data_IF_657276394062
#
_entry.id   IF_657276394062
#
_cell.length_a   1.000
_cell.length_b   1.000
_cell.length_c   1.000
_cell.angle_alpha   90.00
_cell.angle_beta   90.00
_cell.angle_gamma   90.00
#
_symmetry.space_group_name_H-M   'P 1'
#
loop_
_entity.id
_entity.type
_entity.pdbx_description
1 polymer ?
#
# COMPACT_ATOMS: atom_id res chain seq x y z
N UNK A 1 -18.76 -9.91 7.73
CA UNK A 1 -17.91 -9.74 8.48
C UNK A 1 -17.34 -9.39 6.85
N UNK A 2 -16.68 -8.68 6.46
CA UNK A 2 -15.86 -8.04 5.19
C UNK A 2 -14.03 -8.37 5.37
N UNK A 3 -12.96 -8.61 5.19
CA UNK A 3 -11.71 -8.59 4.91
C UNK A 3 -11.02 -7.81 3.83
N UNK A 4 -11.17 -7.08 3.94
CA UNK A 4 -10.32 -6.32 2.56
C UNK A 4 -8.73 -6.62 2.91
N UNK A 5 -7.96 -6.71 1.62
CA UNK A 5 -6.86 -7.61 1.80
C UNK A 5 -5.92 -6.33 0.40
N UNK A 6 -5.06 -5.56 0.43
CA UNK A 6 -4.68 -5.28 -0.51
C UNK A 6 -2.87 -5.19 -0.79
N UNK A 7 -2.46 -5.27 -2.03
CA UNK A 7 -1.13 -5.89 -1.82
C UNK A 7 -0.89 -4.84 -3.42
N UNK A 8 0.63 -4.61 -3.06
CA UNK A 8 1.45 -4.41 -4.71
C UNK A 8 1.73 -5.18 -5.25
N UNK A 9 1.67 -5.52 -6.50
CA UNK A 9 2.24 -6.35 -7.47
C UNK A 9 3.91 -5.78 -8.24
N UNK A 10 4.26 -6.59 -8.36
CA UNK A 10 5.38 -6.34 -9.92
C UNK A 10 5.57 -7.68 -10.26
N UNK A 11 5.89 -7.40 -11.58
CA UNK A 11 6.81 -8.72 -12.83
C UNK A 11 7.86 -9.47 -12.11
N UNK A 12 8.84 -8.64 -11.74
CA UNK A 12 9.90 -9.72 -11.20
C UNK A 12 9.57 -9.73 -9.94
N UNK A 13 8.77 -9.80 -9.14
CA UNK A 13 8.47 -9.84 -6.96
C UNK A 13 7.28 -11.04 -7.13
N UNK A 14 6.38 -10.70 -8.09
CA UNK A 14 4.88 -11.35 -7.65
C UNK A 14 4.69 -9.96 -6.59
N UNK A 15 4.20 -10.29 -5.79
CA UNK A 15 4.10 -9.82 -4.24
C UNK A 15 5.63 -9.33 -4.01
N UNK A 16 5.09 -7.33 -3.95
CA UNK A 16 5.99 -6.64 -3.67
C UNK A 16 6.50 -7.09 -2.07
N UNK A 17 8.05 -7.67 -2.32
CA UNK A 17 8.46 -8.19 -0.46
C UNK A 17 10.09 -7.76 -0.99
N UNK A 18 10.58 -7.79 0.55
CA UNK A 18 12.02 -8.12 1.01
C UNK A 18 12.80 -9.86 1.33
N UNK A 19 13.88 -9.69 0.24
CA UNK A 19 13.93 -11.35 1.10
C UNK A 19 14.35 -11.09 2.65
N UNK A 20 14.52 -12.36 3.03
CA UNK A 20 15.05 -12.77 4.91
C UNK A 20 16.30 -11.84 4.92
N UNK A 21 17.24 -11.82 3.61
CA UNK A 21 18.17 -11.22 4.32
C UNK A 21 18.40 -9.53 3.76
N UNK A 22 17.46 -9.68 2.94
CA UNK A 22 17.13 -7.82 2.84
C UNK A 22 17.00 -7.26 4.12
N UNK A 23 15.43 -8.22 4.62
CA UNK A 23 14.73 -7.36 5.76
C UNK A 23 15.60 -7.40 7.33
N UNK A 24 16.68 -8.37 6.99
CA UNK A 24 17.59 -8.38 8.43
C UNK A 24 19.00 -7.35 8.10
N UNK A 25 18.77 -7.11 7.19
CA UNK A 25 19.90 -5.65 6.82
C UNK A 25 19.14 -4.14 7.46
N UNK A 26 17.86 -4.29 7.06
CA UNK A 26 17.04 -2.92 7.01
C UNK A 26 15.97 -3.32 8.21
N UNK A 27 16.34 -3.29 9.35
CA UNK A 27 15.67 -3.47 10.59
C UNK A 27 14.31 -2.67 10.91
N UNK A 28 14.74 -1.39 10.50
CA UNK A 28 13.68 -0.40 10.43
C UNK A 28 12.42 -0.13 9.44
N UNK A 29 12.40 -1.01 8.59
CA UNK A 29 11.40 -1.82 7.82
C UNK A 29 10.80 -2.93 8.50
N UNK A 30 9.32 -2.55 8.90
CA UNK A 30 8.68 -3.31 9.87
C UNK A 30 8.26 -4.44 9.27
N UNK A 31 7.77 -4.64 8.40
CA UNK A 31 7.62 -6.06 7.65
C UNK A 31 7.80 -6.19 6.04
N UNK A 32 8.34 -7.10 5.80
CA UNK A 32 8.91 -7.79 5.12
C UNK A 32 7.91 -7.99 3.58
N UNK A 33 6.40 -7.69 3.91
CA UNK A 33 5.63 -7.32 2.69
C UNK A 33 4.68 -6.04 2.93
N UNK A 34 4.55 -5.77 1.69
CA UNK A 34 3.49 -4.61 1.38
C UNK A 34 1.78 -5.06 1.72
N UNK A 35 1.49 -6.31 3.06
CA UNK A 35 -0.17 -6.30 2.83
C UNK A 35 -0.71 -5.32 3.91
N UNK A 36 -1.35 -5.14 3.32
CA UNK A 36 -2.60 -4.24 4.38
C UNK A 36 -3.74 -5.17 4.39
N UNK A 37 -4.10 -5.35 5.45
CA UNK A 37 -5.43 -6.14 5.76
C UNK A 37 -6.49 -4.93 6.68
N UNK A 38 -7.46 -5.28 6.17
CA UNK A 38 -8.63 -4.31 7.13
C UNK A 38 -9.74 -4.89 7.28
N UNK A 39 -10.08 -4.95 8.75
CA UNK A 39 -11.72 -5.50 9.10
C UNK A 39 -12.37 -4.69 9.00
N UNK A 40 -13.02 -4.45 7.79
CA UNK A 40 -14.13 -3.53 7.34
C UNK A 40 -15.50 -2.89 8.20
N UNK A 41 -15.66 -1.79 8.74
CA UNK A 41 -16.62 -1.34 8.85
C UNK A 41 -16.93 -0.46 9.71
N UNK A 42 -17.70 0.51 9.87
CA UNK A 42 -17.65 1.77 10.98
C UNK A 42 -17.25 1.73 12.25
N UNK A 43 -17.58 0.53 12.78
CA UNK A 43 -17.42 -0.33 14.45
C UNK A 43 -16.30 -1.09 14.56
N UNK A 44 -15.26 -0.95 13.14
CA UNK A 44 -14.23 -1.66 12.96
C UNK A 44 -12.95 -1.09 12.66
N UNK A 45 -12.19 -1.33 11.60
CA UNK A 45 -11.04 0.29 10.90
C UNK A 45 -11.03 0.54 9.95
N UNK A 46 -12.78 0.72 9.74
CA UNK A 46 -13.75 1.66 9.10
C UNK A 46 -13.27 1.25 7.57
N UNK A 47 -12.67 2.31 6.90
CA UNK A 47 -12.91 1.73 5.09
C UNK A 47 -11.88 2.38 4.59
N UNK A 48 -11.28 1.81 3.66
CA UNK A 48 -10.31 2.38 2.93
C UNK A 48 -10.37 3.73 2.80
N UNK A 49 -9.13 4.87 2.46
CA UNK A 49 -9.01 6.34 2.50
C UNK A 49 -8.01 6.58 1.79
N UNK A 50 -7.90 7.43 1.31
CA UNK A 50 -6.54 8.09 0.79
C UNK A 50 -5.16 8.02 1.73
N UNK A 51 -5.46 8.33 3.09
CA UNK A 51 -4.57 8.55 3.98
C UNK A 51 -4.22 6.94 4.31
N UNK A 52 -4.72 6.01 4.28
CA UNK A 52 -4.65 4.21 4.21
C UNK A 52 -4.05 4.09 2.84
N UNK A 53 -4.47 4.37 1.78
CA UNK A 53 -3.54 4.24 0.57
C UNK A 53 -1.77 4.87 0.58
N UNK A 54 -1.82 6.23 0.56
CA UNK A 54 -0.54 6.91 1.06
C UNK A 54 0.12 5.75 1.97
N UNK A 55 -0.28 5.65 3.19
CA UNK A 55 0.85 4.97 4.00
C UNK A 55 1.11 3.98 2.89
N UNK A 56 0.62 2.85 2.66
CA UNK A 56 0.64 1.46 1.91
C UNK A 56 1.79 1.61 1.38
N UNK A 57 1.44 2.98 -0.07
CA UNK A 57 2.10 3.37 -0.95
C UNK A 57 3.78 3.46 -0.11
N UNK A 58 3.92 4.89 0.78
CA UNK A 58 4.94 4.51 1.09
C UNK A 58 5.89 3.62 1.84
N UNK A 59 5.27 2.61 2.44
CA UNK A 59 6.03 1.64 2.75
C UNK A 59 6.07 0.63 1.27
N UNK A 60 5.39 0.39 0.38
CA UNK A 60 5.93 0.52 -1.01
C UNK A 60 7.00 0.81 -1.60
N UNK A 61 7.04 1.61 -1.68
CA UNK A 61 8.45 2.55 -1.62
C UNK A 61 9.54 2.08 -0.85
N UNK A 62 9.44 1.80 0.03
CA UNK A 62 10.69 1.51 1.10
C UNK A 62 11.02 0.39 0.68
N UNK A 63 9.76 -0.81 0.26
CA UNK A 63 10.84 -1.83 -0.09
C UNK A 63 11.35 -2.00 -1.41
N UNK A 64 11.01 -0.98 -2.65
CA UNK A 64 11.15 -1.30 -3.57
C UNK A 64 12.32 -0.43 -4.14
N UNK A 65 12.95 -0.29 -3.12
CA UNK A 65 13.82 0.54 -3.24
C UNK A 65 15.30 -0.30 -2.78
N UNK A 66 14.74 -0.76 -1.97
CA UNK A 66 15.66 -1.85 -1.54
C UNK A 66 15.51 -3.30 -2.49
N UNK A 67 14.03 -3.90 -2.70
CA UNK A 67 14.28 -4.80 -3.21
C UNK A 67 14.89 -5.10 -4.92
N UNK A 68 14.78 -3.70 -5.52
CA UNK A 68 14.98 -3.64 -7.00
C UNK A 68 15.92 -2.05 -6.74
N UNK A 69 17.02 -1.64 -6.58
CA UNK A 69 18.18 -1.15 -6.72
C UNK A 69 17.80 -0.18 -8.10
N UNK A 70 18.10 0.89 -8.10
CA UNK A 70 17.94 1.94 -9.43
C UNK A 70 17.14 1.49 -10.55
N UNK A 71 15.88 1.03 -9.72
CA UNK A 71 14.77 0.78 -10.88
C UNK A 71 13.72 2.04 -10.33
N UNK A 72 13.22 2.31 -11.64
CA UNK A 72 11.69 3.78 -11.74
C UNK A 72 10.65 3.06 -11.71
N UNK A 73 9.98 2.96 -10.67
CA UNK A 73 8.45 2.72 -10.50
C UNK A 73 7.11 3.17 -10.84
N UNK A 74 6.02 2.92 -11.45
CA UNK A 74 5.30 3.72 -12.09
C UNK A 74 4.29 2.92 -11.33
N UNK A 75 3.44 3.55 -10.67
CA UNK A 75 1.98 3.43 -9.89
C UNK A 75 0.76 3.50 -10.60
N UNK A 76 0.32 2.48 -10.53
CA UNK A 76 -1.27 2.44 -11.13
C UNK A 76 -2.29 2.41 -10.51
N UNK A 77 -3.11 3.12 -10.29
CA UNK A 77 -4.54 3.23 -9.06
C UNK A 77 -5.65 3.26 -10.06
N UNK A 78 -6.55 2.22 -10.05
CA UNK A 78 -7.96 2.25 -10.77
C UNK A 78 -8.94 2.45 -9.79
N UNK A 79 -9.58 3.48 -9.46
CA UNK A 79 -10.24 4.26 -8.64
C UNK A 79 -12.04 4.36 -9.77
N UNK A 80 -12.15 3.42 -10.56
CA UNK A 80 -13.16 4.22 -11.24
C UNK A 80 -14.49 3.56 -10.85
N UNK A 81 -14.55 2.65 -9.49
CA UNK A 81 -15.56 1.84 -8.79
C UNK A 81 -15.84 2.69 -7.34
N UNK A 82 -14.71 3.89 -6.95
CA UNK A 82 -14.62 4.94 -5.73
C UNK A 82 -15.95 5.59 -5.57
N UNK A 83 -16.28 5.62 -4.33
CA UNK A 83 -18.14 6.65 -4.32
C UNK A 83 -17.42 7.93 -4.40
N UNK A 84 -16.76 8.91 -5.14
CA UNK A 84 -16.45 10.09 -5.23
C UNK A 84 -16.32 11.11 -3.99
N UNK A 85 -15.46 10.59 -3.12
CA UNK A 85 -15.46 10.70 -1.85
C UNK A 85 -14.69 11.71 -2.03
N UNK A 86 -14.53 13.26 -1.87
CA UNK A 86 -13.95 14.05 -2.50
C UNK A 86 -12.81 13.94 -1.16
N UNK A 87 -11.69 14.90 -1.19
CA UNK A 87 -10.94 15.17 -0.68
C UNK A 87 -10.94 16.20 0.83
N UNK A 88 -10.59 16.15 2.05
CA UNK A 88 -11.43 17.43 3.13
C UNK A 88 -11.13 18.53 2.44
N UNK A 89 -9.80 19.10 1.89
CA UNK A 89 -9.47 20.42 1.46
C UNK A 89 -10.34 20.66 0.08
N UNK A 90 -11.00 19.67 -0.65
CA UNK A 90 -11.53 19.46 -2.18
C UNK A 90 -12.73 20.90 -2.20
N UNK A 91 -11.84 21.63 -3.29
CA UNK A 91 -13.50 23.10 -3.31
C UNK A 91 -14.29 22.32 -3.80
N UNK A 92 -15.67 22.46 -3.01
CA UNK A 92 -16.92 22.05 -3.04
C UNK A 92 -17.15 23.26 -3.72
N UNK A 93 -18.35 23.69 -4.80
CA UNK A 93 -19.02 24.05 -5.14
C UNK A 93 -20.84 24.80 -4.59
#
# INVERSE_FOLDING_TARGET
RCIHISEFLCEPLGRVHLTTEQHLSYPEIPNRYVTEILEVGANHDGYWNIQLLAKQLKHAIDILEIALPNTIFVFGFDNSSSHGAFAEDALVA
#
